data_IF_372139239960
#
_entry.id   IF_372139239960
#
_cell.length_a   1.000
_cell.length_b   1.000
_cell.length_c   1.000
_cell.angle_alpha   90.00
_cell.angle_beta   90.00
_cell.angle_gamma   90.00
#
_symmetry.space_group_name_H-M   'P 1'
#
loop_
_entity.id
_entity.type
_entity.pdbx_description
1 polymer ?
#
# COMPACT_ATOMS: atom_id res chain seq x y z
N UNK A 1 15.87 -15.92 30.14
CA UNK A 1 15.37 -16.45 28.78
C UNK A 1 14.33 -15.25 28.31
N UNK A 2 14.96 -14.98 27.23
CA UNK A 2 14.29 -13.79 26.36
C UNK A 2 13.75 -13.93 25.10
N UNK A 3 12.69 -14.52 25.15
CA UNK A 3 11.40 -14.81 24.57
C UNK A 3 11.36 -13.63 24.19
N UNK A 4 11.07 -13.58 22.36
CA UNK A 4 10.26 -12.85 21.46
C UNK A 4 9.13 -13.09 21.28
N UNK A 5 7.92 -12.10 21.16
CA UNK A 5 6.46 -12.80 20.85
C UNK A 5 6.10 -11.54 19.45
N UNK A 6 5.30 -12.30 18.96
CA UNK A 6 5.23 -11.69 17.49
C UNK A 6 3.80 -11.51 17.28
N UNK A 7 2.82 -10.84 17.65
CA UNK A 7 1.37 -10.83 17.20
C UNK A 7 1.28 -11.01 15.22
N UNK A 8 1.10 -11.50 14.57
CA UNK A 8 0.26 -11.71 13.42
C UNK A 8 -1.09 -12.18 12.94
N UNK A 9 -1.79 -11.16 12.97
CA UNK A 9 -3.31 -11.80 12.49
C UNK A 9 -3.55 -11.31 10.58
N UNK A 10 -4.55 -12.24 10.07
CA UNK A 10 -5.19 -12.14 8.92
C UNK A 10 -6.14 -10.90 8.72
N UNK A 11 -5.72 -10.11 9.32
CA UNK A 11 -7.14 -8.82 8.86
C UNK A 11 -7.60 -7.88 7.71
N UNK A 12 -6.62 -8.78 7.17
CA UNK A 12 -6.77 -8.36 5.70
C UNK A 12 -8.03 -8.15 5.04
N UNK A 13 -8.49 -7.39 4.42
CA UNK A 13 -10.28 -7.56 4.21
C UNK A 13 -10.48 -8.51 2.99
N UNK A 14 -11.34 -9.44 3.22
CA UNK A 14 -11.93 -10.48 2.33
C UNK A 14 -12.62 -9.89 1.81
N UNK A 15 -13.03 -9.23 1.36
CA UNK A 15 -13.97 -7.93 0.34
C UNK A 15 -13.41 -6.32 0.31
N UNK A 16 -13.12 -6.34 -1.09
CA UNK A 16 -13.30 -4.61 -1.53
C UNK A 16 -14.31 -4.48 -2.47
N UNK A 17 -15.48 -4.85 -2.62
CA UNK A 17 -16.82 -4.81 -2.97
C UNK A 17 -17.54 -3.59 -2.42
N UNK A 18 -17.71 -2.27 -3.10
CA UNK A 18 -18.66 -1.48 -3.01
C UNK A 18 -18.41 -0.45 -2.25
N UNK A 19 -16.75 -0.15 -1.98
CA UNK A 19 -16.76 0.74 -1.42
C UNK A 19 -15.31 1.56 -2.28
N UNK A 20 -15.54 2.87 -2.35
CA UNK A 20 -13.98 4.18 -3.38
C UNK A 20 -13.94 4.54 -2.21
N UNK A 21 -12.33 5.07 -2.31
CA UNK A 21 -11.94 6.24 -1.47
C UNK A 21 -11.68 5.52 -0.24
N UNK A 22 -10.78 4.46 0.57
CA UNK A 22 -11.15 3.88 1.26
C UNK A 22 -10.20 3.96 2.26
N UNK A 23 -10.39 4.19 3.65
CA UNK A 23 -9.17 3.70 4.73
C UNK A 23 -9.37 2.83 5.85
N UNK A 24 -8.40 1.75 5.39
CA UNK A 24 -8.44 0.67 6.14
C UNK A 24 -7.40 0.70 7.28
N UNK A 25 -7.73 0.53 8.17
CA UNK A 25 -6.75 0.07 9.22
C UNK A 25 -5.99 -0.91 9.37
N UNK A 26 -4.58 -0.21 9.30
CA UNK A 26 -3.88 -1.53 9.33
C UNK A 26 -4.24 -2.30 11.05
N UNK A 27 -5.11 -2.95 10.86
CA UNK A 27 -5.26 -3.70 12.80
C UNK A 27 -4.22 -4.32 13.08
N UNK A 28 -3.69 -5.54 12.67
CA UNK A 28 -1.93 -6.15 13.26
C UNK A 28 -1.81 -4.52 13.98
N UNK A 29 -1.39 -3.68 13.21
CA UNK A 29 -0.64 -2.89 13.53
C UNK A 29 -1.12 -2.00 15.04
N UNK A 30 -2.34 -1.48 14.90
CA UNK A 30 -3.57 -1.16 16.38
C UNK A 30 -3.17 -2.28 17.06
N UNK A 31 -3.31 -3.12 17.15
CA UNK A 31 -3.24 -4.45 18.28
C UNK A 31 -2.01 -4.19 18.64
N UNK A 32 -1.17 -4.57 18.26
CA UNK A 32 0.65 -4.63 18.41
C UNK A 32 0.83 -3.22 19.17
N UNK A 33 0.34 -2.13 18.84
CA UNK A 33 0.47 -0.82 19.48
C UNK A 33 -0.09 -0.82 21.20
N UNK A 34 -1.30 -1.10 20.98
CA UNK A 34 -1.92 -1.64 21.95
C UNK A 34 -1.44 -2.50 23.24
N UNK A 35 -0.53 -4.02 22.47
CA UNK A 35 0.09 -4.76 23.55
C UNK A 35 1.29 -3.82 24.12
N UNK A 36 1.98 -3.34 23.18
CA UNK A 36 3.20 -2.71 23.30
C UNK A 36 3.11 -1.68 24.54
N UNK A 37 2.09 -0.97 24.57
CA UNK A 37 1.96 0.25 25.61
C UNK A 37 1.24 -0.44 26.74
N UNK A 38 0.29 -1.81 26.90
CA UNK A 38 -0.38 -2.20 28.12
C UNK A 38 0.57 -3.00 28.34
N UNK A 39 1.66 -3.68 27.81
CA UNK A 39 2.70 -4.83 28.20
C UNK A 39 3.88 -4.39 27.83
N UNK A 40 4.58 -2.84 28.33
CA UNK A 40 6.13 -2.60 28.00
C UNK A 40 7.03 -3.81 28.63
N UNK A 41 6.92 -4.44 29.02
CA UNK A 41 8.10 -5.57 29.64
C UNK A 41 7.88 -7.03 28.72
N UNK A 42 7.45 -6.94 27.77
CA UNK A 42 6.90 -7.92 26.41
C UNK A 42 8.05 -7.30 25.47
N UNK A 43 8.85 -8.39 25.00
CA UNK A 43 10.13 -8.27 23.95
C UNK A 43 8.93 -8.68 22.65
N UNK A 44 8.45 -7.37 22.40
CA UNK A 44 7.19 -7.77 20.91
C UNK A 44 8.04 -7.22 20.04
N UNK A 45 7.85 -8.07 18.63
CA UNK A 45 8.18 -7.95 17.07
C UNK A 45 6.49 -7.68 16.43
N UNK A 46 6.75 -6.44 15.71
CA UNK A 46 5.44 -6.80 15.01
C UNK A 46 5.79 -7.41 13.66
N UNK A 47 4.70 -8.21 13.45
CA UNK A 47 5.08 -8.90 11.86
C UNK A 47 3.62 -8.16 11.34
N UNK A 48 4.37 -8.13 9.86
CA UNK A 48 3.23 -7.68 8.65
C UNK A 48 2.67 -8.74 7.84
N UNK A 49 2.80 -10.23 8.12
CA UNK A 49 1.84 -11.05 7.30
C UNK A 49 0.40 -10.92 6.86
N UNK A 50 -0.06 -9.69 7.64
CA UNK A 50 -1.77 -9.39 7.02
C UNK A 50 -1.26 -8.70 5.97
N UNK A 51 -0.17 -8.02 5.25
CA UNK A 51 0.27 -7.10 4.43
C UNK A 51 0.32 -7.99 2.86
N UNK A 52 0.60 -8.99 2.80
CA UNK A 52 0.71 -10.22 1.77
C UNK A 52 -1.07 -10.95 2.04
N UNK A 53 -1.38 -10.64 0.85
CA UNK A 53 -2.54 -12.29 0.76
C UNK A 53 -1.69 -13.36 1.01
N UNK A 54 -1.60 -13.83 1.84
CA UNK A 54 -1.00 -15.00 2.18
C UNK A 54 -1.64 -16.67 1.37
N UNK A 55 -3.30 -16.55 1.60
CA UNK A 55 -3.88 -17.28 1.02
C UNK A 55 -4.70 -16.74 -0.33
N UNK A 56 -4.99 -17.45 -1.76
CA UNK A 56 -5.28 -17.53 -2.41
C UNK A 56 -7.19 -18.06 -1.72
N UNK A 57 -7.40 -16.26 -1.82
CA UNK A 57 -9.26 -16.79 -1.28
C UNK A 57 -9.78 -17.59 -3.01
N UNK A 58 -10.45 -17.91 -2.79
CA UNK A 58 -11.51 -18.95 -4.09
C UNK A 58 -12.43 -17.93 -4.48
N UNK A 59 -12.91 -17.48 -5.47
CA UNK A 59 -13.55 -16.83 -6.07
C UNK A 59 -13.03 -15.33 -6.68
N UNK A 60 -13.93 -14.72 -7.87
CA UNK A 60 -13.62 -13.80 -8.72
C UNK A 60 -13.27 -13.85 -10.18
N UNK A 61 -13.72 -14.44 -11.07
CA UNK A 61 -12.87 -14.98 -11.92
C UNK A 61 -12.65 -13.41 -13.11
N UNK A 62 -12.19 -12.52 -12.67
CA UNK A 62 -12.33 -11.38 -13.29
C UNK A 62 -11.07 -10.99 -12.75
N UNK A 63 -10.62 -9.92 -13.74
CA UNK A 63 -9.20 -8.69 -13.22
C UNK A 63 -10.16 -7.48 -12.40
N UNK A 64 -9.48 -7.69 -11.02
CA UNK A 64 -9.87 -6.37 -10.22
C UNK A 64 -10.53 -4.95 -11.00
N UNK A 65 -10.57 -4.03 -10.36
CA UNK A 65 -10.93 -2.78 -11.02
C UNK A 65 -9.73 -2.35 -10.92
N UNK A 66 -9.05 -1.09 -11.67
CA UNK A 66 -7.97 -0.34 -11.48
C UNK A 66 -7.88 0.24 -10.04
N UNK A 67 -6.94 0.33 -8.93
CA UNK A 67 -6.70 0.80 -7.67
C UNK A 67 -5.18 1.02 -7.42
N UNK A 68 -5.02 2.22 -6.81
CA UNK A 68 -4.15 2.71 -6.07
C UNK A 68 -3.74 2.71 -4.96
N UNK A 69 -2.82 2.13 -4.02
CA UNK A 69 -2.86 1.89 -2.94
C UNK A 69 -1.47 2.99 -1.69
N UNK A 70 -2.06 4.07 -1.05
CA UNK A 70 -0.61 4.74 0.05
C UNK A 70 -0.55 4.35 1.07
N UNK A 71 -0.02 3.26 1.82
CA UNK A 71 0.27 2.64 3.25
C UNK A 71 -0.06 3.92 3.83
N UNK A 72 -0.35 4.67 4.75
CA UNK A 72 0.20 5.12 6.59
C UNK A 72 0.47 4.46 7.24
N UNK A 73 0.86 4.60 8.21
CA UNK A 73 1.70 4.01 9.49
C UNK A 73 0.46 3.16 9.57
N UNK A 74 -0.44 3.62 10.28
CA UNK A 74 -1.86 2.80 10.89
C UNK A 74 -3.07 2.82 10.11
N UNK A 75 -2.99 2.95 8.56
CA UNK A 75 -4.09 3.08 7.97
C UNK A 75 -3.74 2.51 6.21
N UNK A 76 -4.41 2.06 5.75
CA UNK A 76 -4.19 1.80 4.38
C UNK A 76 -5.04 2.75 3.35
N UNK A 77 -4.79 3.88 2.56
CA UNK A 77 -5.82 4.17 1.85
C UNK A 77 -5.76 3.80 0.43
N UNK A 78 -6.83 3.92 -0.27
CA UNK A 78 -6.56 3.72 -1.81
C UNK A 78 -7.62 4.77 -1.95
N UNK A 79 -7.58 4.48 -3.42
CA UNK A 79 -8.08 5.59 -4.72
C UNK A 79 -8.46 4.23 -5.63
N UNK A 80 -9.71 4.27 -6.11
CA UNK A 80 -10.24 2.73 -6.39
C UNK A 80 -11.47 3.24 -7.92
N UNK A 81 -11.41 3.07 -9.33
CA UNK A 81 -12.12 3.17 -10.19
C UNK A 81 -13.34 2.40 -10.17
N UNK A 82 -14.19 3.23 -9.97
CA UNK A 82 -15.77 2.03 -9.80
C UNK A 82 -16.46 2.49 -12.05
N UNK A 83 -15.60 2.09 -12.62
CA UNK A 83 -15.78 1.96 -13.92
C UNK A 83 -17.01 0.60 -14.29
N UNK A 84 -17.80 0.79 -15.12
CA UNK A 84 -18.64 -0.46 -15.40
C UNK A 84 -17.66 -1.24 -16.44
N UNK A 85 -17.68 -2.78 -16.27
CA UNK A 85 -17.14 -3.43 -16.83
C UNK A 85 -16.79 -3.01 -18.63
N UNK A 86 -17.91 -2.02 -19.23
CA UNK A 86 -17.69 -2.00 -20.61
C UNK A 86 -17.00 -0.69 -20.37
N UNK A 87 -16.07 -0.29 -19.60
CA UNK A 87 -15.93 1.13 -19.69
C UNK A 87 -14.09 0.75 -19.95
N UNK A 88 -13.89 -0.34 -19.35
CA UNK A 88 -12.26 -0.90 -19.36
C UNK A 88 -12.10 -1.87 -20.47
N UNK A 89 -12.91 -1.55 -21.92
CA UNK A 89 -12.28 -2.06 -22.72
C UNK A 89 -11.61 -2.47 -23.11
N UNK A 90 -10.62 -2.11 -22.87
CA UNK A 90 -9.15 -1.98 -23.83
C UNK A 90 -7.84 -2.24 -22.82
N UNK A 91 -6.53 -2.19 -22.90
CA UNK A 91 -5.61 -2.20 -21.85
C UNK A 91 -5.00 -0.62 -21.84
N UNK A 92 -5.52 0.15 -22.85
CA UNK A 92 -5.40 1.59 -22.85
C UNK A 92 -6.44 2.27 -21.48
N UNK A 93 -7.46 1.89 -21.84
CA UNK A 93 -8.43 2.25 -21.13
C UNK A 93 -8.28 1.95 -20.03
N UNK A 94 -7.59 0.86 -18.86
CA UNK A 94 -7.01 0.53 -17.87
C UNK A 94 -5.87 1.19 -17.22
N UNK A 95 -5.04 1.44 -18.55
CA UNK A 95 -3.56 2.82 -17.93
C UNK A 95 -4.41 3.63 -17.75
N UNK A 96 -5.49 4.60 -18.27
CA UNK A 96 -5.71 5.55 -18.46
C UNK A 96 -6.91 6.09 -16.61
N UNK A 97 -7.28 4.83 -16.40
CA UNK A 97 -7.96 5.11 -15.07
C UNK A 97 -6.85 5.39 -14.20
N UNK A 98 -5.73 4.09 -14.11
CA UNK A 98 -4.85 4.53 -13.35
C UNK A 98 -4.13 5.40 -12.90
N UNK A 99 -3.58 6.04 -14.39
CA UNK A 99 -3.01 7.53 -14.49
C UNK A 99 -3.52 8.17 -13.74
N UNK A 100 -5.28 8.29 -13.78
CA UNK A 100 -6.47 9.49 -13.35
C UNK A 100 -6.08 9.12 -11.61
N UNK A 101 -6.39 7.83 -11.30
CA UNK A 101 -6.31 7.82 -9.65
C UNK A 101 -4.86 7.77 -8.93
N UNK A 102 -3.86 7.73 -10.01
CA UNK A 102 -2.67 8.35 -9.75
C UNK A 102 -2.29 9.72 -9.29
N UNK A 103 -3.08 10.35 -10.06
CA UNK A 103 -3.10 12.18 -10.00
C UNK A 103 -3.98 12.56 -8.58
N UNK A 104 -4.90 11.55 -8.19
CA UNK A 104 -5.79 11.85 -7.18
C UNK A 104 -4.85 11.77 -5.75
N UNK A 105 -4.28 9.99 -6.52
CA UNK A 105 -3.49 9.90 -4.97
C UNK A 105 -2.30 11.21 -4.39
N UNK A 106 -1.70 11.33 -5.65
CA UNK A 106 -0.79 12.47 -5.23
C UNK A 106 -1.36 14.11 -4.94
N UNK A 107 -2.39 14.25 -5.27
CA UNK A 107 -3.06 15.41 -4.56
C UNK A 107 -3.83 15.02 -3.43
N UNK A 108 -3.73 14.10 -2.80
CA UNK A 108 -4.34 14.07 -1.37
C UNK A 108 -3.53 14.61 -0.24
N UNK A 109 -4.06 15.01 0.63
CA UNK A 109 -3.67 15.72 1.98
C UNK A 109 -2.62 15.08 2.76
N UNK A 110 -2.56 13.21 2.66
CA UNK A 110 -1.52 12.62 2.99
C UNK A 110 -0.16 12.03 2.24
N UNK A 111 -0.12 12.78 0.81
CA UNK A 111 0.92 12.78 0.06
C UNK A 111 1.92 12.94 0.35
N UNK A 112 3.07 12.56 1.14
CA UNK A 112 4.19 12.53 1.97
C UNK A 112 5.50 13.41 0.49
N UNK A 113 5.19 14.14 -0.26
CA UNK A 113 6.33 14.70 -1.27
C UNK A 113 7.65 14.24 -1.14
N UNK A 114 7.99 14.31 -0.21
CA UNK A 114 9.40 14.18 0.31
C UNK A 114 9.85 12.59 0.57
N UNK A 115 8.76 11.41 0.45
CA UNK A 115 9.57 10.16 0.61
C UNK A 115 9.78 9.67 -0.80
N UNK A 116 10.83 9.15 -1.28
CA UNK A 116 10.87 9.35 -2.29
C UNK A 116 11.67 7.58 -2.93
N UNK A 117 10.23 6.52 -2.30
CA UNK A 117 10.46 5.12 -2.53
C UNK A 117 10.09 4.90 -3.91
N UNK A 118 10.49 3.75 -4.43
CA UNK A 118 10.82 3.10 -5.54
C UNK A 118 9.12 3.28 -5.80
N UNK A 119 7.82 2.94 -5.06
CA UNK A 119 6.81 2.65 -4.93
C UNK A 119 5.81 3.71 -5.27
N UNK A 120 6.37 5.13 -4.69
CA UNK A 120 5.92 6.64 -4.84
C UNK A 120 6.18 7.12 -6.05
N UNK A 121 7.67 6.84 -6.52
CA UNK A 121 7.74 6.96 -8.13
C UNK A 121 7.32 6.37 -9.32
N UNK A 122 6.97 5.35 -8.75
CA UNK A 122 6.05 4.53 -9.52
C UNK A 122 4.33 5.24 -9.97
N UNK A 123 4.12 5.38 -8.58
CA UNK A 123 2.88 6.05 -8.65
C UNK A 123 2.79 7.53 -9.19
N UNK A 124 4.14 8.34 -9.46
CA UNK A 124 4.33 9.74 -10.43
C UNK A 124 4.28 9.43 -11.50
N UNK A 125 5.14 8.40 -11.73
CA UNK A 125 5.27 7.50 -13.52
C UNK A 125 4.13 7.60 -14.09
N UNK A 126 3.00 6.53 -13.02
CA UNK A 126 1.77 5.91 -13.04
C UNK A 126 0.47 8.01 -14.00
N UNK A 127 1.31 9.00 -12.70
CA UNK A 127 0.28 10.01 -12.94
C UNK A 127 1.04 10.64 -14.49
N UNK A 128 1.64 10.63 -14.80
CA UNK A 128 2.41 11.03 -15.99
C UNK A 128 2.25 10.06 -17.14
N UNK A 129 1.55 8.58 -17.47
CA UNK A 129 0.97 8.18 -17.64
C UNK A 129 2.25 7.34 -19.01
N UNK A 130 3.35 7.25 -18.20
CA UNK A 130 4.70 6.71 -18.59
C UNK A 130 4.72 4.91 -18.40
N UNK A 131 5.19 4.61 -19.08
CA UNK A 131 5.40 3.17 -19.64
C UNK A 131 5.65 2.22 -18.41
N UNK A 132 6.34 2.93 -17.73
CA UNK A 132 6.72 2.35 -16.14
C UNK A 132 5.23 2.43 -15.10
N UNK A 133 4.85 2.95 -15.24
CA UNK A 133 3.50 3.37 -14.29
C UNK A 133 3.01 2.52 -13.89
N UNK A 134 1.74 1.79 -13.39
CA UNK A 134 1.21 1.04 -12.72
C UNK A 134 -0.20 0.66 -14.06
N UNK A 135 0.19 -0.55 -14.49
CA UNK A 135 -0.73 -1.11 -15.67
C UNK A 135 -1.46 -2.72 -15.32
N UNK A 136 -1.29 -2.58 -14.27
CA UNK A 136 -1.68 -3.93 -14.02
C UNK A 136 -2.12 -4.09 -12.05
N UNK A 137 -2.87 -4.84 -11.71
CA UNK A 137 -3.14 -4.99 -10.41
C UNK A 137 -2.36 -5.77 -9.47
N UNK A 138 -1.01 -6.07 -9.96
CA UNK A 138 0.18 -7.40 -9.09
C UNK A 138 1.31 -6.07 -9.23
N UNK A 139 1.41 -5.20 -10.23
CA UNK A 139 2.48 -3.63 -9.95
C UNK A 139 1.76 -3.05 -9.06
N UNK A 140 0.45 -2.49 -9.07
CA UNK A 140 -0.55 -2.24 -8.13
C UNK A 140 -0.03 -2.43 -6.53
N UNK A 141 -0.22 -3.87 -6.90
CA UNK A 141 0.26 -4.41 -5.41
C UNK A 141 1.77 -4.94 -5.12
N UNK A 142 2.33 -4.68 -5.64
CA UNK A 142 4.10 -4.62 -5.50
C UNK A 142 4.34 -3.15 -4.81
N UNK A 143 3.68 -1.90 -6.01
CA UNK A 143 3.94 -0.88 -5.09
C UNK A 143 3.40 -0.48 -4.00
N UNK A 144 2.29 -1.24 -3.47
CA UNK A 144 1.80 -0.88 -2.00
C UNK A 144 2.26 -1.54 -1.10
N UNK A 145 3.12 -2.60 -1.17
CA UNK A 145 3.81 -3.66 -0.21
C UNK A 145 5.12 -2.67 -0.38
N UNK A 146 6.03 -2.17 -1.28
CA UNK A 146 6.65 -1.57 -1.52
C UNK A 146 6.99 -0.10 -0.05
N UNK A 147 6.04 0.49 -0.21
CA UNK A 147 5.50 1.07 0.77
C UNK A 147 5.49 1.24 1.95
N UNK A 148 4.42 0.20 2.27
CA UNK A 148 4.12 -0.19 3.42
C UNK A 148 5.35 -0.83 4.32
N UNK A 149 6.00 -1.45 3.80
CA UNK A 149 7.24 -2.60 4.36
C UNK A 149 8.11 -1.09 5.10
N UNK A 150 8.17 -0.22 3.77
CA UNK A 150 9.11 1.24 4.63
C UNK A 150 8.49 1.84 5.56
N UNK A 151 7.18 1.84 5.61
CA UNK A 151 6.31 3.20 6.76
C UNK A 151 6.25 1.74 7.72
N UNK A 152 6.38 0.89 8.15
CA UNK A 152 6.12 -0.44 9.01
C UNK A 152 7.55 -0.42 9.52
N UNK A 153 8.79 -0.35 9.09
CA UNK A 153 9.98 -0.54 9.05
C UNK A 153 10.33 0.84 10.16
N UNK A 154 9.79 1.93 9.57
CA UNK A 154 10.22 3.06 10.40
C UNK A 154 9.32 4.06 10.91
N UNK A 155 8.40 2.80 11.55
CA UNK A 155 7.51 2.89 12.42
C UNK A 155 7.37 3.98 13.28
N UNK A 156 9.01 3.67 14.52
CA UNK A 156 8.52 4.49 15.32
C UNK A 156 9.76 5.60 14.88
N UNK A 157 10.57 5.69 14.00
CA UNK A 157 11.60 6.60 13.58
C UNK A 157 10.93 8.11 12.80
N UNK A 158 11.22 9.24 13.32
CA UNK A 158 10.91 10.50 12.62
C UNK A 158 11.35 9.69 11.16
N UNK A 159 10.58 10.47 10.56
CA UNK A 159 10.61 10.65 8.57
C UNK A 159 12.14 10.98 8.72
N UNK A 160 12.98 9.98 8.04
CA UNK A 160 14.16 10.49 8.04
C UNK A 160 14.68 11.38 6.67
N UNK A 161 15.21 12.37 6.96
CA UNK A 161 15.47 13.02 6.11
C UNK A 161 16.72 12.21 5.08
N UNK A 162 16.68 11.79 4.30
CA UNK A 162 16.95 10.48 3.22
C UNK A 162 17.00 11.13 2.05
N UNK A 163 18.27 11.83 1.52
CA UNK A 163 18.55 11.82 0.15
C UNK A 163 18.72 9.64 -0.16
N UNK A 164 17.77 9.05 -1.03
CA UNK A 164 17.85 7.98 -0.79
C UNK A 164 18.01 7.84 -3.28
N UNK A 165 18.40 8.95 -3.43
CA UNK A 165 19.01 8.68 -4.73
C UNK A 165 20.76 8.91 -4.34
N UNK A 166 21.04 7.22 -4.10
CA UNK A 166 22.75 7.15 -4.49
C UNK A 166 22.91 7.74 -5.89
N UNK A 167 23.96 8.61 -6.07
CA UNK A 167 24.96 8.76 -7.12
C UNK A 167 25.22 7.56 -7.58
N UNK A 168 24.77 7.54 -8.92
CA UNK A 168 24.93 6.31 -9.91
C UNK A 168 26.84 6.59 -10.46
N UNK A 169 27.62 5.47 -9.89
CA UNK A 169 29.06 6.03 -10.33
C UNK A 169 29.41 4.79 -11.47
N UNK A 170 29.89 5.02 -12.72
CA UNK A 170 30.01 4.01 -13.65
C UNK A 170 31.26 3.04 -13.63
#
# INVERSE_FOLDING_TARGET
>A
PSVKVSISCSSFPTSFAGYDNGENPITERLIYNRIRKDFPELNLVYSDRGSARAEKVSGGGGTPAPRIDYPLPNDWRFIRHNLDKEDLVNKKDREKAYSELARQMIASDYWEKELRLWGTQVIELTAREEKLGINNPARSTAVRINIHLYKQLHYDAPVPDFDTDEEWVD
#
